data_IF_447587013355
#
_entry.id   IF_447587013355
#
_cell.length_a   1.000
_cell.length_b   1.000
_cell.length_c   1.000
_cell.angle_alpha   90.00
_cell.angle_beta   90.00
_cell.angle_gamma   90.00
#
_symmetry.space_group_name_H-M   'P 1'
#
loop_
_entity.id
_entity.type
_entity.pdbx_description
1 polymer ?
#
# COMPACT_ATOMS: atom_id res chain seq x y z
N UNK A 1 19.01 -12.62 10.70
CA UNK A 1 17.98 -12.23 10.30
C UNK A 1 18.21 -12.81 8.39
N UNK A 2 16.55 -13.51 8.22
CA UNK A 2 16.81 -13.90 7.05
C UNK A 2 17.12 -12.74 5.92
N UNK A 3 18.04 -12.78 4.92
CA UNK A 3 18.18 -11.81 3.91
C UNK A 3 17.23 -12.01 2.82
N UNK A 4 17.01 -10.59 2.60
CA UNK A 4 16.31 -10.97 1.49
C UNK A 4 16.70 -11.14 -0.23
N UNK A 5 16.34 -12.36 -0.61
CA UNK A 5 16.86 -13.07 -1.78
C UNK A 5 16.83 -11.74 -2.85
N UNK A 6 17.79 -11.55 -3.57
CA UNK A 6 18.00 -10.32 -4.87
C UNK A 6 17.03 -10.51 -5.45
N UNK A 7 16.11 -11.67 -5.38
CA UNK A 7 14.91 -11.76 -6.89
C UNK A 7 13.66 -10.97 -5.95
N UNK A 8 13.96 -11.04 -4.81
CA UNK A 8 12.84 -10.18 -4.22
C UNK A 8 12.71 -8.87 -3.85
N UNK A 9 14.03 -8.49 -3.89
CA UNK A 9 14.44 -6.85 -4.00
C UNK A 9 13.11 -5.56 -5.01
N UNK A 10 13.28 -5.79 -6.21
CA UNK A 10 12.05 -5.32 -6.88
C UNK A 10 10.89 -5.40 -6.21
N UNK A 11 10.52 -6.42 -5.95
CA UNK A 11 8.99 -6.47 -5.02
C UNK A 11 9.46 -5.95 -4.09
N UNK A 12 10.25 -6.15 -3.26
CA UNK A 12 10.05 -4.82 -1.76
C UNK A 12 10.68 -3.66 -2.03
N UNK A 13 10.80 -3.48 -2.80
CA UNK A 13 10.77 -1.70 -3.51
C UNK A 13 9.40 -1.21 -4.28
N UNK A 14 8.04 -2.24 -4.59
CA UNK A 14 7.12 -2.28 -4.64
C UNK A 14 6.41 -1.42 -3.55
N UNK A 15 6.66 -2.84 -2.53
CA UNK A 15 5.88 -2.64 -1.31
C UNK A 15 6.23 -1.25 -0.30
N UNK A 16 7.56 -1.03 -0.54
CA UNK A 16 7.77 0.47 0.03
C UNK A 16 7.31 1.21 -0.67
N UNK A 17 7.14 1.42 -2.09
CA UNK A 17 6.77 2.37 -2.84
C UNK A 17 5.01 2.88 -2.40
N UNK A 18 4.53 1.45 -2.29
CA UNK A 18 2.83 0.86 -1.88
C UNK A 18 2.83 1.74 -0.47
N UNK A 19 3.60 1.47 0.45
CA UNK A 19 3.81 2.10 1.69
C UNK A 19 3.61 3.59 2.24
N UNK A 20 4.75 4.01 1.11
CA UNK A 20 4.41 5.34 0.94
C UNK A 20 3.39 6.03 0.64
N UNK A 21 2.51 5.49 -0.13
CA UNK A 21 1.10 5.76 -0.90
C UNK A 21 0.34 5.87 -0.18
N UNK A 22 0.51 4.96 0.22
CA UNK A 22 -1.20 4.65 1.25
C UNK A 22 -1.28 4.76 2.47
N UNK A 23 0.35 5.15 3.60
CA UNK A 23 0.10 5.19 4.68
C UNK A 23 -0.57 6.33 5.52
N UNK A 24 0.12 7.81 4.29
CA UNK A 24 -0.99 8.88 4.68
C UNK A 24 -2.77 8.93 4.80
N UNK A 25 -3.18 8.19 3.66
CA UNK A 25 -4.48 7.83 3.87
C UNK A 25 -5.55 6.99 4.88
N UNK A 26 -4.97 6.46 5.67
CA UNK A 26 -5.48 6.06 6.77
C UNK A 26 -6.45 7.30 7.69
N UNK A 27 -5.11 7.85 8.17
CA UNK A 27 -5.92 9.20 8.84
C UNK A 27 -6.86 10.47 8.26
N UNK A 28 -6.95 10.36 6.89
CA UNK A 28 -7.48 11.53 6.08
C UNK A 28 -8.83 10.79 5.34
N UNK A 29 -8.72 9.18 5.28
CA UNK A 29 -9.95 8.36 5.00
C UNK A 29 -10.50 8.31 6.19
N UNK A 30 -10.56 8.20 7.31
CA UNK A 30 -10.84 8.50 9.03
C UNK A 30 -11.79 9.71 9.11
N UNK A 31 -10.52 10.83 8.83
CA UNK A 31 -11.18 11.85 9.73
C UNK A 31 -10.92 12.88 9.00
N UNK A 32 -10.75 12.77 7.91
CA UNK A 32 -10.58 13.93 6.38
C UNK A 32 -9.80 14.84 6.94
N UNK A 33 -9.79 15.87 6.54
CA UNK A 33 -8.83 17.18 7.33
C UNK A 33 -9.35 18.21 8.15
N UNK A 34 -9.10 17.94 9.31
CA UNK A 34 -10.03 18.73 10.41
C UNK A 34 -9.65 20.29 10.31
N UNK A 35 -8.57 20.53 10.09
CA UNK A 35 -8.18 21.75 10.20
C UNK A 35 -8.33 22.89 9.27
N UNK A 36 -8.62 21.89 7.94
CA UNK A 36 -9.01 22.32 6.91
C UNK A 36 -10.62 22.21 6.05
N UNK A 37 -11.34 21.98 7.69
CA UNK A 37 -12.79 21.68 7.40
C UNK A 37 -13.53 20.54 6.64
N UNK A 38 -12.58 19.81 6.02
CA UNK A 38 -12.71 19.10 4.73
C UNK A 38 -13.17 17.60 5.17
N UNK A 39 -14.28 16.78 5.06
CA UNK A 39 -14.50 15.86 5.38
C UNK A 39 -14.30 14.29 4.48
N UNK A 40 -14.14 13.19 4.77
CA UNK A 40 -13.51 12.07 3.79
C UNK A 40 -14.30 12.61 2.77
N UNK A 41 -15.60 12.51 2.27
CA UNK A 41 -16.55 12.50 1.16
C UNK A 41 -16.32 13.63 0.25
N UNK A 42 -15.50 14.56 1.05
CA UNK A 42 -15.28 16.03 -0.05
C UNK A 42 -13.79 15.69 -0.72
N UNK A 43 -12.51 14.75 0.34
CA UNK A 43 -11.40 14.88 -0.32
C UNK A 43 -11.18 13.61 -1.50
N UNK A 44 -12.32 12.84 -1.27
CA UNK A 44 -12.25 11.48 -1.76
C UNK A 44 -13.21 11.42 -3.27
N UNK A 45 -12.68 10.47 -4.32
CA UNK A 45 -13.45 11.05 -5.47
C UNK A 45 -13.51 8.99 -5.98
N UNK A 46 -14.23 8.54 -6.73
CA UNK A 46 -14.09 6.93 -7.15
C UNK A 46 -12.69 6.52 -8.02
N UNK A 47 -12.07 7.88 -8.57
CA UNK A 47 -10.90 7.14 -9.36
C UNK A 47 -9.99 7.21 -8.13
N UNK A 48 -9.23 7.90 -7.09
CA UNK A 48 -8.84 8.19 -5.94
C UNK A 48 -8.92 6.46 -5.19
N UNK A 49 -9.90 6.40 -5.05
CA UNK A 49 -10.37 4.73 -4.67
C UNK A 49 -9.99 3.59 -5.18
N UNK A 50 -10.43 3.72 -6.97
CA UNK A 50 -10.35 2.88 -7.35
C UNK A 50 -8.08 2.72 -7.84
N UNK A 51 -8.03 3.78 -7.36
CA UNK A 51 -6.07 4.07 -7.62
C UNK A 51 -5.49 3.23 -6.51
N UNK A 52 -6.26 3.82 -5.50
CA UNK A 52 -5.65 3.29 -4.07
C UNK A 52 -5.74 1.68 -3.71
N UNK A 53 -7.14 1.15 -4.71
CA UNK A 53 -7.58 -0.30 -4.23
C UNK A 53 -5.94 -1.04 -5.18
N UNK A 54 -6.03 -0.36 -6.41
CA UNK A 54 -5.36 -1.09 -7.17
C UNK A 54 -3.57 -1.40 -6.96
N UNK A 55 -3.35 0.02 -6.18
CA UNK A 55 -1.77 0.07 -5.63
C UNK A 55 -1.92 -1.04 -4.54
N UNK A 56 -3.12 -1.44 -3.78
CA UNK A 56 -3.05 -2.38 -2.24
C UNK A 56 -3.13 -3.72 -3.23
N UNK A 57 -3.83 -3.82 -4.10
CA UNK A 57 -3.68 -5.22 -4.86
C UNK A 57 -2.04 -5.45 -5.66
N UNK A 58 -1.62 -4.79 -5.81
CA UNK A 58 -0.29 -4.71 -6.78
C UNK A 58 0.90 -4.82 -5.02
N UNK A 59 0.60 -4.79 -4.06
CA UNK A 59 1.20 -4.58 -2.91
C UNK A 59 1.08 -6.04 -2.32
N UNK A 60 -0.21 -6.35 -2.31
CA UNK A 60 -0.13 -7.95 -2.25
C UNK A 60 0.05 -9.20 -2.85
N UNK A 61 0.37 -8.59 -4.14
CA UNK A 61 0.73 -9.76 -5.10
C UNK A 61 2.20 -9.88 -4.79
N UNK A 62 3.11 -8.52 -4.59
CA UNK A 62 4.50 -8.34 -4.50
C UNK A 62 4.71 -9.06 -2.87
N UNK A 63 3.98 -8.87 -1.91
CA UNK A 63 4.33 -9.33 -0.64
C UNK A 63 4.00 -10.93 -0.57
N UNK A 64 3.14 -11.50 -1.20
CA UNK A 64 2.60 -12.91 -1.23
C UNK A 64 3.72 -13.55 -2.53
N UNK A 65 4.44 -13.05 -3.72
CA UNK A 65 5.85 -13.33 -4.10
C UNK A 65 7.50 -13.18 -3.07
N UNK A 66 7.34 -12.66 -2.42
CA UNK A 66 8.22 -12.51 -1.59
C UNK A 66 8.38 -13.51 -0.33
N UNK A 67 7.27 -13.76 0.13
CA UNK A 67 6.94 -14.67 1.24
C UNK A 67 7.21 -15.92 0.90
N UNK A 68 6.75 -16.57 -0.51
CA UNK A 68 6.88 -17.59 -1.54
C UNK A 68 8.40 -17.87 -1.70
N UNK A 69 9.23 -16.77 -1.89
CA UNK A 69 10.54 -16.90 -2.77
C UNK A 69 11.28 -17.52 -0.88
N UNK A 70 10.95 -16.65 -0.02
CA UNK A 70 11.56 -16.81 1.26
C UNK A 70 11.09 -18.37 1.78
N UNK A 71 10.33 -19.18 1.00
CA UNK A 71 9.60 -20.89 1.75
C UNK A 71 8.58 -20.37 2.74
N UNK A 72 8.06 -19.07 2.90
CA UNK A 72 6.33 -19.56 3.14
C UNK A 72 5.10 -19.82 2.39
N UNK A 73 4.71 -20.61 3.11
CA UNK A 73 4.21 -21.21 1.90
C UNK A 73 2.54 -20.22 2.33
N UNK A 74 1.79 -19.93 1.43
CA UNK A 74 0.60 -19.43 0.96
C UNK A 74 -0.23 -19.80 -0.15
#
# INVERSE_FOLDING_TARGET
>A
MPHLPPTAAGDALKLAAAARALAPERGLATYGKPQERLTPAQLYSAEKASEALRIAEEALLAAERILKELGYGL
#
